data_IF_551074606417
#
_entry.id   IF_551074606417
#
_cell.length_a   1.000
_cell.length_b   1.000
_cell.length_c   1.000
_cell.angle_alpha   90.00
_cell.angle_beta   90.00
_cell.angle_gamma   90.00
#
_symmetry.space_group_name_H-M   'P 1'
#
loop_
_entity.id
_entity.type
_entity.pdbx_description
1 polymer ?
#
# COMPACT_ATOMS: atom_id res chain seq x y z
N UNK A 1 52.23 -14.72 -32.11
CA UNK A 1 53.25 -13.35 -32.02
C UNK A 1 52.65 -14.09 -30.64
N UNK A 2 53.49 -14.03 -29.64
CA UNK A 2 54.15 -14.55 -28.12
C UNK A 2 54.02 -12.80 -27.68
N UNK A 3 53.52 -12.12 -27.10
CA UNK A 3 53.53 -11.11 -25.94
C UNK A 3 54.19 -11.45 -24.85
N UNK A 4 55.41 -10.92 -25.14
CA UNK A 4 57.17 -11.31 -24.17
C UNK A 4 56.47 -10.97 -22.53
N UNK A 5 55.94 -11.88 -21.31
CA UNK A 5 55.34 -11.94 -20.34
C UNK A 5 56.39 -11.56 -19.66
N UNK A 6 56.58 -9.98 -18.63
CA UNK A 6 57.25 -9.62 -18.17
C UNK A 6 58.23 -9.91 -17.30
N UNK A 7 59.46 -10.77 -17.09
CA UNK A 7 60.25 -11.66 -16.24
C UNK A 7 59.51 -11.50 -14.83
N UNK A 8 59.13 -10.74 -14.10
CA UNK A 8 58.77 -11.06 -12.72
C UNK A 8 56.81 -11.19 -12.97
N UNK A 9 56.28 -10.73 -13.35
CA UNK A 9 54.87 -11.51 -13.81
C UNK A 9 55.42 -12.87 -13.97
N UNK A 10 56.35 -13.86 -15.12
CA UNK A 10 56.54 -14.86 -15.06
C UNK A 10 56.98 -15.81 -14.10
N UNK A 11 57.51 -15.50 -13.22
CA UNK A 11 58.37 -16.20 -11.95
C UNK A 11 57.05 -15.83 -10.49
N UNK A 12 56.29 -15.10 -10.56
CA UNK A 12 55.29 -14.70 -10.19
C UNK A 12 54.24 -15.92 -10.27
N UNK A 13 53.99 -16.42 -11.62
CA UNK A 13 52.78 -17.24 -11.45
C UNK A 13 53.17 -18.70 -11.59
N UNK A 14 54.38 -18.77 -11.78
CA UNK A 14 55.25 -20.49 -12.00
C UNK A 14 54.82 -20.49 -10.15
N UNK A 15 55.48 -19.64 -9.35
CA UNK A 15 55.32 -19.84 -7.99
C UNK A 15 54.26 -19.88 -7.49
N UNK A 16 53.34 -19.39 -8.08
CA UNK A 16 51.75 -20.17 -7.47
C UNK A 16 51.17 -20.95 -7.96
N UNK A 17 51.54 -21.55 -9.36
CA UNK A 17 50.89 -23.01 -9.99
C UNK A 17 51.90 -23.87 -8.99
N UNK A 18 53.08 -23.38 -8.57
CA UNK A 18 54.23 -24.68 -7.55
C UNK A 18 53.20 -24.82 -6.63
N UNK A 19 52.93 -23.58 -5.20
CA UNK A 19 52.39 -23.58 -4.41
C UNK A 19 51.13 -24.50 -4.97
N UNK A 20 50.06 -24.06 -5.63
CA UNK A 20 48.91 -25.16 -5.86
C UNK A 20 49.12 -25.92 -5.95
N UNK A 21 50.28 -27.18 -7.13
CA UNK A 21 50.53 -28.01 -7.43
C UNK A 21 50.91 -29.14 -5.97
N UNK A 22 51.42 -28.30 -4.81
CA UNK A 22 51.59 -28.84 -3.93
C UNK A 22 50.56 -28.79 -2.70
N UNK A 23 50.13 -28.08 -2.95
CA UNK A 23 48.82 -28.16 -1.98
C UNK A 23 47.77 -29.28 -2.24
N UNK A 24 47.61 -29.51 -3.68
CA UNK A 24 46.74 -30.50 -4.66
C UNK A 24 47.03 -31.69 -3.93
N UNK A 25 48.38 -32.11 -3.37
CA UNK A 25 48.92 -32.87 -3.59
C UNK A 25 49.00 -33.31 -1.71
N UNK A 26 48.67 -32.60 -1.09
CA UNK A 26 48.49 -32.77 0.68
C UNK A 26 47.08 -33.38 0.56
N UNK A 27 46.75 -34.42 2.19
CA UNK A 27 45.82 -34.88 2.73
C UNK A 27 45.16 -33.78 3.28
N UNK A 28 43.94 -33.92 3.72
CA UNK A 28 42.95 -33.13 4.19
C UNK A 28 43.17 -32.71 5.59
N UNK A 29 43.59 -33.85 6.28
CA UNK A 29 44.63 -33.60 7.51
C UNK A 29 45.74 -32.33 7.58
N UNK A 30 46.19 -32.77 6.76
CA UNK A 30 47.58 -31.61 6.30
C UNK A 30 47.26 -30.72 5.85
N UNK A 31 45.97 -30.61 5.33
CA UNK A 31 45.51 -29.19 4.67
C UNK A 31 45.13 -28.39 5.85
N UNK A 32 43.98 -29.21 7.06
CA UNK A 32 43.56 -28.31 8.16
C UNK A 32 44.63 -28.24 8.99
N UNK A 33 45.83 -28.61 9.67
CA UNK A 33 46.95 -28.43 9.99
C UNK A 33 48.05 -27.07 9.81
N UNK A 34 47.54 -26.70 8.63
CA UNK A 34 48.30 -25.73 7.71
C UNK A 34 47.23 -24.70 7.94
N UNK A 35 45.93 -25.01 8.11
CA UNK A 35 44.79 -23.79 8.10
C UNK A 35 44.54 -23.33 9.40
N UNK A 36 45.12 -24.35 10.33
CA UNK A 36 45.54 -23.84 12.08
C UNK A 36 46.34 -23.28 11.83
N UNK A 37 47.87 -23.42 11.50
CA UNK A 37 48.77 -22.76 11.65
C UNK A 37 48.55 -21.06 11.34
N UNK A 38 48.15 -21.70 10.12
CA UNK A 38 47.91 -19.87 9.43
C UNK A 38 47.07 -18.87 10.62
N UNK A 39 45.62 -19.71 10.55
CA UNK A 39 44.99 -19.08 11.54
C UNK A 39 45.47 -18.61 13.10
N UNK A 40 46.21 -19.50 13.38
CA UNK A 40 47.05 -18.48 14.88
C UNK A 40 48.00 -17.78 14.59
N UNK A 41 48.84 -17.55 13.62
CA UNK A 41 49.55 -16.64 13.44
C UNK A 41 48.93 -15.36 13.02
N UNK A 42 47.52 -15.15 12.08
CA UNK A 42 46.94 -14.48 12.01
C UNK A 42 46.33 -13.93 13.58
N UNK A 43 45.87 -14.82 14.15
CA UNK A 43 45.64 -14.08 15.05
C UNK A 43 46.29 -13.48 16.54
N UNK A 44 47.92 -13.70 15.98
CA UNK A 44 49.05 -13.21 16.74
C UNK A 44 49.26 -12.01 16.48
N UNK A 45 49.43 -11.75 14.89
CA UNK A 45 49.22 -10.80 14.42
C UNK A 45 48.24 -9.43 14.58
N UNK A 46 46.99 -10.11 14.54
CA UNK A 46 45.72 -9.06 14.77
C UNK A 46 45.92 -8.59 16.36
N UNK A 47 46.48 -9.28 17.36
CA UNK A 47 46.34 -9.01 18.47
C UNK A 47 47.65 -7.68 19.25
N UNK A 48 48.74 -7.92 17.98
CA UNK A 48 49.88 -7.05 18.02
C UNK A 48 49.34 -6.13 17.31
N UNK A 49 48.32 -5.21 16.46
CA UNK A 49 48.73 -4.92 15.79
C UNK A 49 47.51 -3.38 16.64
N UNK A 50 48.89 -2.24 16.43
CA UNK A 50 48.34 -1.21 17.01
C UNK A 50 46.99 -0.08 16.34
N UNK A 51 46.12 0.62 17.08
CA UNK A 51 44.87 1.44 16.38
C UNK A 51 44.81 1.83 14.84
N UNK A 52 45.88 2.46 14.35
CA UNK A 52 46.16 2.84 13.07
C UNK A 52 46.48 1.68 11.97
N UNK A 53 47.08 0.89 12.56
CA UNK A 53 47.63 -0.65 11.19
C UNK A 53 45.99 -1.05 11.56
N UNK A 54 45.00 -1.55 12.59
CA UNK A 54 43.88 -2.18 12.29
C UNK A 54 42.76 -1.53 11.82
N UNK A 55 42.80 0.11 11.60
CA UNK A 55 41.86 0.84 10.89
C UNK A 55 42.34 0.57 9.57
N UNK A 56 43.41 0.60 9.07
CA UNK A 56 44.23 0.63 7.38
C UNK A 56 43.43 -1.04 6.95
N UNK A 57 43.87 -1.54 7.71
CA UNK A 57 43.42 -2.91 7.58
C UNK A 57 42.09 -3.37 7.16
N UNK A 58 40.87 -2.66 8.22
CA UNK A 58 39.84 -2.50 7.83
C UNK A 58 39.39 -1.90 6.43
N UNK A 59 39.45 -0.84 6.21
CA UNK A 59 39.65 -0.17 5.34
C UNK A 59 39.68 -0.65 4.26
N UNK A 60 41.28 -1.23 4.14
CA UNK A 60 41.75 -2.58 2.69
C UNK A 60 41.00 -3.44 2.85
N UNK A 61 40.12 -4.20 3.69
CA UNK A 61 39.20 -5.24 3.89
C UNK A 61 37.91 -4.66 3.15
N UNK A 62 37.57 -3.82 3.35
CA UNK A 62 36.27 -2.84 3.25
C UNK A 62 36.28 -2.56 1.57
N UNK A 63 37.48 -1.98 0.96
CA UNK A 63 37.81 -1.88 -0.32
C UNK A 63 37.42 -3.17 -1.41
N UNK A 64 38.17 -4.30 -0.70
CA UNK A 64 38.70 -5.51 -1.55
C UNK A 64 37.02 -5.97 -1.20
N UNK A 65 36.22 -6.42 -0.36
CA UNK A 65 34.73 -6.72 -0.47
C UNK A 65 33.94 -5.58 -1.04
N UNK A 66 34.03 -4.28 -1.33
CA UNK A 66 33.68 -3.87 -2.10
C UNK A 66 33.92 -3.97 -3.62
N UNK A 67 35.18 -4.16 -4.17
CA UNK A 67 35.75 -4.65 -5.56
C UNK A 67 34.86 -6.10 -5.83
N UNK A 68 35.15 -7.05 -4.60
CA UNK A 68 34.15 -8.05 -4.87
C UNK A 68 32.80 -8.07 -5.23
N UNK A 69 31.94 -7.57 -4.67
CA UNK A 69 30.88 -7.32 -4.09
C UNK A 69 30.73 -6.54 -5.64
N UNK A 70 30.95 -5.94 -6.49
CA UNK A 70 30.98 -4.89 -7.46
C UNK A 70 31.26 -5.83 -8.63
N UNK A 71 32.27 -6.74 -8.61
CA UNK A 71 32.66 -7.36 -9.51
C UNK A 71 31.22 -8.70 -9.69
N UNK A 72 30.86 -9.16 -8.49
CA UNK A 72 29.79 -10.15 -8.41
C UNK A 72 28.11 -9.22 -9.33
N UNK A 73 28.22 -8.26 -8.57
CA UNK A 73 27.00 -7.21 -9.58
C UNK A 73 27.28 -7.47 -10.57
N UNK A 74 28.29 -7.12 -11.17
CA UNK A 74 28.85 -6.82 -12.34
C UNK A 74 28.77 -8.35 -13.33
N UNK A 75 28.58 -9.34 -12.97
CA UNK A 75 28.47 -10.70 -13.57
C UNK A 75 27.26 -11.01 -13.70
N UNK A 76 26.66 -10.54 -12.51
CA UNK A 76 25.01 -10.35 -12.44
C UNK A 76 24.31 -9.93 -13.76
N UNK A 77 25.02 -8.20 -13.28
CA UNK A 77 24.38 -7.47 -14.47
C UNK A 77 24.52 -8.28 -16.27
N UNK A 78 25.90 -8.42 -16.07
CA UNK A 78 25.80 -9.12 -17.32
C UNK A 78 25.31 -10.38 -17.79
N UNK A 79 24.70 -11.38 -17.26
CA UNK A 79 23.86 -12.77 -17.48
C UNK A 79 22.57 -11.59 -17.34
N UNK A 80 22.43 -10.72 -16.60
CA UNK A 80 20.94 -10.37 -16.63
C UNK A 80 20.61 -9.70 -17.86
N UNK A 81 21.96 -8.69 -18.85
CA UNK A 81 21.87 -8.67 -20.03
C UNK A 81 21.16 -9.69 -21.45
N UNK A 82 20.96 -11.04 -20.79
CA UNK A 82 20.11 -11.98 -21.61
C UNK A 82 18.55 -12.08 -21.53
N UNK A 83 18.30 -11.35 -20.17
CA UNK A 83 16.84 -11.78 -19.61
C UNK A 83 15.85 -10.85 -20.86
N UNK A 84 15.58 -11.60 -21.68
CA UNK A 84 14.16 -10.99 -22.37
C UNK A 84 12.86 -11.00 -22.07
N UNK A 85 12.16 -10.30 -21.69
CA UNK A 85 11.16 -10.23 -20.31
C UNK A 85 10.08 -10.97 -21.03
N UNK A 86 10.36 -10.01 -22.68
CA UNK A 86 9.33 -10.07 -23.89
C UNK A 86 9.53 -12.29 -24.10
N UNK A 87 10.36 -13.02 -23.80
CA UNK A 87 10.63 -14.62 -23.73
C UNK A 87 10.30 -15.29 -22.62
N UNK A 88 9.51 -14.56 -21.71
CA UNK A 88 9.65 -15.03 -20.54
C UNK A 88 7.89 -15.61 -20.72
N UNK A 89 7.76 -16.82 -21.08
CA UNK A 89 6.30 -17.90 -21.16
C UNK A 89 5.01 -16.92 -19.38
N UNK A 90 4.33 -16.27 -20.08
CA UNK A 90 3.93 -15.17 -19.00
C UNK A 90 2.60 -16.90 -18.38
N UNK A 91 2.56 -16.40 -17.23
CA UNK A 91 1.45 -17.63 -16.74
C UNK A 91 -0.13 -17.23 -16.80
N UNK A 92 -0.99 -17.13 -17.79
CA UNK A 92 -2.22 -17.26 -18.14
C UNK A 92 -3.02 -18.13 -17.70
N UNK A 93 -4.13 -17.29 -16.38
CA UNK A 93 -4.77 -18.44 -16.15
C UNK A 93 -6.25 -18.56 -17.37
N UNK A 94 -5.98 -17.77 -18.23
CA UNK A 94 -7.10 -18.16 -19.54
C UNK A 94 -8.20 -17.02 -19.06
N UNK A 95 -9.57 -16.60 -19.76
CA UNK A 95 -10.70 -15.54 -19.38
C UNK A 95 -11.54 -16.55 -18.11
N UNK A 96 -11.64 -15.29 -17.02
CA UNK A 96 -12.53 -15.91 -15.73
C UNK A 96 -13.78 -15.63 -16.90
N UNK A 97 -14.34 -16.74 -17.00
CA UNK A 97 -15.55 -16.53 -17.46
C UNK A 97 -16.52 -17.52 -17.31
N UNK A 98 -16.23 -18.50 -16.36
CA UNK A 98 -16.86 -19.56 -15.54
C UNK A 98 -17.92 -19.51 -14.61
N UNK A 99 -18.82 -18.91 -14.98
CA UNK A 99 -20.28 -18.63 -14.19
C UNK A 99 -20.48 -19.39 -12.97
N UNK A 100 -20.73 -18.99 -11.67
CA UNK A 100 -20.77 -19.84 -10.62
C UNK A 100 -22.84 -19.98 -10.82
N UNK A 101 -23.02 -20.91 -10.41
CA UNK A 101 -24.34 -21.38 -11.11
C UNK A 101 -25.01 -20.45 -9.53
N UNK A 102 -24.98 -20.60 -8.37
CA UNK A 102 -25.37 -19.76 -7.18
C UNK A 102 -25.16 -18.63 -7.11
N UNK A 103 -23.64 -17.78 -7.35
CA UNK A 103 -23.83 -16.26 -7.11
C UNK A 103 -23.44 -15.72 -8.35
N UNK A 104 -23.47 -16.18 -9.44
CA UNK A 104 -23.28 -15.81 -10.20
C UNK A 104 -21.52 -15.30 -10.77
N UNK A 105 -20.81 -15.52 -9.96
CA UNK A 105 -19.46 -15.07 -9.97
C UNK A 105 -18.65 -15.36 -10.69
N UNK A 106 -17.96 -14.51 -11.45
CA UNK A 106 -16.74 -15.02 -12.26
C UNK A 106 -15.61 -15.41 -12.09
N UNK A 107 -15.21 -17.19 -12.35
CA UNK A 107 -13.94 -17.55 -12.11
C UNK A 107 -13.74 -18.22 -13.32
N UNK A 108 -11.88 -18.48 -12.88
CA UNK A 108 -10.97 -18.98 -13.96
C UNK A 108 -11.66 -20.46 -14.20
N UNK A 109 -11.36 -21.50 -15.23
CA UNK A 109 -11.51 -22.65 -15.46
C UNK A 109 -10.97 -23.26 -14.54
N UNK A 110 -9.62 -23.12 -14.36
CA UNK A 110 -8.94 -24.29 -13.19
C UNK A 110 -9.13 -24.00 -11.97
N UNK A 111 -9.87 -23.21 -11.82
CA UNK A 111 -11.30 -22.91 -9.98
C UNK A 111 -12.32 -23.93 -10.19
N UNK A 112 -12.47 -24.77 -11.21
CA UNK A 112 -14.08 -25.16 -11.49
C UNK A 112 -13.61 -26.84 -10.65
N UNK A 113 -14.53 -26.82 -9.53
CA UNK A 113 -14.70 -28.29 -8.97
C UNK A 113 -14.83 -29.46 -9.90
N UNK A 114 -14.58 -30.79 -10.15
CA UNK A 114 -15.12 -32.01 -11.05
C UNK A 114 -17.04 -31.83 -10.92
N UNK A 115 -16.54 -31.81 -9.88
CA UNK A 115 -18.56 -31.91 -8.96
C UNK A 115 -19.13 -30.07 -9.91
N UNK A 116 -18.69 -29.63 -10.55
CA UNK A 116 -18.75 -28.33 -11.25
C UNK A 116 -19.21 -26.94 -9.97
N UNK A 117 -19.45 -27.59 -8.71
CA UNK A 117 -20.24 -26.47 -7.90
C UNK A 117 -18.89 -25.90 -7.02
N UNK A 118 -18.50 -24.61 -6.78
CA UNK A 118 -17.68 -24.10 -6.16
C UNK A 118 -17.49 -23.93 -4.74
N UNK A 119 -16.64 -24.26 -4.32
CA UNK A 119 -17.04 -24.70 -2.55
C UNK A 119 -15.69 -23.42 -1.96
N UNK A 120 -14.96 -22.59 -2.93
CA UNK A 120 -14.49 -21.82 -2.54
C UNK A 120 -14.92 -20.16 -2.60
N UNK A 121 -15.86 -20.08 -3.43
CA UNK A 121 -17.05 -18.55 -3.49
C UNK A 121 -18.03 -18.65 -2.64
N UNK A 122 -18.58 -19.87 -2.54
CA UNK A 122 -19.82 -19.83 -2.03
C UNK A 122 -20.52 -21.46 -1.57
N UNK A 123 -19.49 -22.16 -1.21
CA UNK A 123 -19.54 -23.02 -0.50
C UNK A 123 -20.38 -24.13 -0.91
N UNK A 124 -20.63 -24.33 -2.59
CA UNK A 124 -21.90 -25.41 -3.39
C UNK A 124 -23.01 -24.63 -2.71
N UNK A 125 -23.01 -23.13 -2.85
CA UNK A 125 -24.55 -22.63 -2.99
C UNK A 125 -25.01 -22.19 -1.26
N UNK A 126 -24.62 -22.63 -0.50
CA UNK A 126 -24.46 -22.50 1.23
C UNK A 126 -24.37 -21.05 1.52
N UNK A 127 -23.82 -19.98 1.54
CA UNK A 127 -23.19 -18.98 1.32
C UNK A 127 -24.09 -17.74 0.49
N UNK A 128 -24.94 -17.38 1.24
CA UNK A 128 -25.67 -16.26 0.69
C UNK A 128 -25.53 -14.91 0.90
N UNK A 129 -24.33 -13.85 0.23
CA UNK A 129 -24.28 -12.52 0.74
C UNK A 129 -25.19 -11.89 1.25
N UNK A 130 -25.37 -11.02 1.89
CA UNK A 130 -26.56 -10.41 2.01
C UNK A 130 -25.99 -8.85 0.98
N UNK A 131 -27.08 -8.15 0.70
CA UNK A 131 -26.74 -7.55 -0.66
C UNK A 131 -27.47 -5.75 0.41
N UNK A 132 -26.35 -5.29 -0.26
CA UNK A 132 -26.55 -4.27 0.32
C UNK A 132 -28.16 -3.60 0.11
N UNK A 133 -28.89 -2.91 0.99
CA UNK A 133 -30.14 -1.86 0.99
C UNK A 133 -29.98 -0.73 2.08
N UNK A 134 -31.13 0.19 0.71
CA UNK A 134 -31.14 1.26 2.08
C UNK A 134 -32.15 1.16 3.54
N UNK A 135 -31.97 2.55 3.57
CA UNK A 135 -32.94 2.27 4.96
C UNK A 135 -34.52 1.94 4.93
N UNK A 136 -35.04 1.29 3.42
CA UNK A 136 -36.55 1.40 2.95
C UNK A 136 -36.32 -0.05 2.35
N UNK A 137 -35.03 -0.52 2.77
CA UNK A 137 -34.41 -1.84 2.15
C UNK A 137 -34.69 -2.06 0.53
N UNK A 138 -34.46 -0.88 0.18
CA UNK A 138 -34.12 -1.66 -1.59
C UNK A 138 -32.82 -1.54 -1.76
N UNK A 139 -32.55 -2.56 -2.81
CA UNK A 139 -31.16 -3.28 -2.68
C UNK A 139 -30.30 -2.12 -3.72
N UNK A 140 -29.46 -1.73 -3.25
CA UNK A 140 -28.30 -1.34 -3.99
C UNK A 140 -28.05 -1.55 -4.71
N UNK A 141 -28.23 -1.50 -6.34
CA UNK A 141 -27.39 -1.64 -7.18
C UNK A 141 -26.57 -0.93 -7.60
N UNK A 142 -25.30 -1.39 -8.18
CA UNK A 142 -24.13 -0.69 -8.68
C UNK A 142 -24.09 0.52 -9.72
N UNK A 143 -23.78 1.74 -9.78
CA UNK A 143 -24.31 2.95 -10.34
C UNK A 143 -24.29 2.11 -12.07
N UNK A 144 -25.40 2.61 -12.47
CA UNK A 144 -25.17 2.24 -13.91
C UNK A 144 -24.25 3.04 -14.92
N UNK A 145 -24.03 4.19 -14.42
CA UNK A 145 -22.78 5.16 -15.11
C UNK A 145 -21.08 4.62 -14.80
N UNK A 146 -21.24 3.96 -13.70
CA UNK A 146 -20.00 3.26 -13.57
C UNK A 146 -19.88 2.19 -14.41
N UNK A 147 -21.50 1.11 -13.98
CA UNK A 147 -20.94 0.38 -14.54
C UNK A 147 -21.06 0.18 -16.23
N UNK A 148 -21.25 1.41 -16.82
CA UNK A 148 -21.37 1.59 -18.21
C UNK A 148 -19.43 1.86 -18.59
N UNK A 149 -18.79 2.35 -17.97
CA UNK A 149 -17.63 2.89 -18.01
C UNK A 149 -16.68 1.72 -17.77
N UNK A 150 -17.24 0.56 -16.62
CA UNK A 150 -16.63 -0.57 -16.40
C UNK A 150 -16.85 -1.98 -17.92
N UNK A 151 -18.07 -1.59 -18.00
CA UNK A 151 -18.36 -2.64 -19.12
C UNK A 151 -18.80 -2.51 -20.18
N UNK A 152 -19.32 -1.49 -21.13
CA UNK A 152 -19.27 -1.41 -22.16
C UNK A 152 -19.04 -0.48 -23.08
N UNK A 153 -17.73 -1.20 -24.18
CA UNK A 153 -17.33 -0.71 -25.33
C UNK A 153 -17.20 0.38 -25.53
N UNK A 154 -18.42 0.41 -26.47
CA UNK A 154 -19.32 1.45 -27.03
C UNK A 154 -19.34 2.79 -26.16
N UNK A 155 -19.18 3.15 -25.07
CA UNK A 155 -19.01 4.05 -24.06
C UNK A 155 -18.04 5.33 -24.70
N UNK A 156 -18.35 6.10 -25.30
CA UNK A 156 -16.94 7.00 -25.37
C UNK A 156 -15.72 7.19 -24.56
N UNK A 157 -16.33 7.20 -23.18
CA UNK A 157 -15.73 7.16 -22.29
C UNK A 157 -14.67 5.57 -21.78
N UNK A 158 -15.56 4.45 -21.94
CA UNK A 158 -15.02 3.59 -21.82
C UNK A 158 -13.50 3.27 -21.96
N UNK A 159 -12.43 3.67 -23.07
CA UNK A 159 -11.43 3.58 -23.15
C UNK A 159 -10.71 4.45 -22.39
N UNK A 160 -10.61 5.57 -22.37
CA UNK A 160 -10.08 6.10 -21.20
C UNK A 160 -10.23 5.61 -19.76
N UNK A 161 -11.57 5.47 -19.58
CA UNK A 161 -11.47 5.00 -17.76
C UNK A 161 -10.69 4.03 -17.83
N UNK A 162 -10.66 2.85 -18.73
CA UNK A 162 -9.76 1.75 -18.47
C UNK A 162 -8.45 2.36 -18.54
N UNK A 163 -8.20 2.90 -19.59
CA UNK A 163 -6.44 3.09 -19.55
C UNK A 163 -6.12 3.59 -18.02
N UNK A 164 -6.96 4.27 -17.83
CA UNK A 164 -6.80 5.66 -16.62
C UNK A 164 -7.20 4.71 -15.31
N UNK A 165 -7.94 3.50 -14.79
CA UNK A 165 -8.76 3.46 -14.26
C UNK A 165 -8.42 3.69 -12.55
N UNK A 166 -6.72 3.30 -12.45
CA UNK A 166 -6.07 3.47 -10.93
C UNK A 166 -6.11 4.87 -10.61
N UNK A 167 -5.52 5.87 -12.09
CA UNK A 167 -5.67 7.10 -11.62
C UNK A 167 -7.24 7.40 -10.82
N UNK A 168 -7.96 6.94 -11.91
CA UNK A 168 -9.74 7.66 -11.23
C UNK A 168 -9.44 7.15 -9.94
N UNK A 169 -9.54 5.67 -9.51
CA UNK A 169 -9.50 5.84 -8.21
C UNK A 169 -9.17 6.51 -6.94
N UNK A 170 -7.87 6.62 -7.53
CA UNK A 170 -6.80 7.39 -6.67
C UNK A 170 -7.36 8.42 -6.31
N UNK A 171 -7.58 9.31 -7.34
CA UNK A 171 -8.29 10.51 -7.19
C UNK A 171 -9.31 10.99 -6.77
N UNK A 172 -10.69 10.21 -6.35
CA UNK A 172 -11.46 10.01 -5.48
C UNK A 172 -11.39 8.97 -4.13
N UNK A 173 -10.08 8.34 -3.56
CA UNK A 173 -9.30 7.97 -2.47
C UNK A 173 -10.06 8.82 -1.44
N UNK A 174 -10.69 8.23 -0.18
CA UNK A 174 -10.66 8.47 0.86
C UNK A 174 -9.44 8.32 1.96
N UNK A 175 -8.17 7.48 1.61
CA UNK A 175 -7.14 6.92 2.03
C UNK A 175 -6.10 7.16 1.30
N UNK A 176 -4.82 7.51 1.46
CA UNK A 176 -3.77 7.43 0.39
C UNK A 176 -2.59 6.14 0.69
N UNK A 177 -1.81 5.47 -0.09
CA UNK A 177 -0.77 4.58 0.14
C UNK A 177 0.32 5.28 0.82
N UNK A 178 0.13 4.98 2.40
CA UNK A 178 1.88 5.47 2.80
C UNK A 178 2.87 4.87 2.81
N UNK A 179 4.06 4.88 1.64
CA UNK A 179 5.11 4.07 1.79
C UNK A 179 6.49 4.97 1.57
N UNK A 180 7.48 4.51 1.82
CA UNK A 180 9.04 5.10 1.64
C UNK A 180 9.50 4.42 0.02
N UNK A 181 8.89 5.53 -1.53
CA UNK A 181 9.14 4.88 -2.25
C UNK A 181 10.98 5.07 -2.12
N UNK A 182 11.40 4.23 -2.94
CA UNK A 182 13.34 4.31 -2.83
C UNK A 182 13.67 4.22 -4.17
N UNK A 183 14.18 5.16 -4.93
CA UNK A 183 14.55 4.96 -6.23
C UNK A 183 15.88 5.14 -6.11
N UNK A 184 16.18 3.93 -6.82
CA UNK A 184 18.00 3.31 -7.00
C UNK A 184 18.54 3.55 -8.36
N UNK A 185 18.96 4.84 -8.82
CA UNK A 185 19.54 4.85 -9.78
C UNK A 185 20.68 3.88 -10.17
N UNK A 186 20.18 2.40 -10.94
CA UNK A 186 21.13 1.80 -11.73
C UNK A 186 20.55 0.77 -12.71
N UNK A 187 21.10 0.32 -13.81
CA UNK A 187 20.92 -0.39 -14.89
C UNK A 187 19.94 -2.10 -14.26
N UNK A 188 18.46 -1.91 -15.01
CA UNK A 188 17.67 -3.31 -14.63
C UNK A 188 16.80 -3.02 -15.03
N UNK A 189 15.43 -3.77 -15.26
CA UNK A 189 14.33 -3.88 -15.80
C UNK A 189 13.23 -3.05 -14.24
N UNK A 190 12.40 -1.90 -15.08
CA UNK A 190 11.86 -0.82 -14.11
C UNK A 190 10.99 -1.41 -13.25
N UNK A 191 11.88 -1.47 -11.69
CA UNK A 191 10.81 -1.82 -10.44
C UNK A 191 10.22 -1.11 -9.41
N UNK A 192 9.13 -0.83 -9.14
CA UNK A 192 8.52 -0.17 -8.02
C UNK A 192 9.18 -0.34 -6.91
N UNK A 193 9.49 -0.01 -6.40
CA UNK A 193 10.46 0.03 -4.90
C UNK A 193 10.18 0.56 -3.61
N UNK A 194 9.88 0.17 -2.36
CA UNK A 194 9.20 0.39 -1.11
C UNK A 194 10.21 -0.25 -0.16
N UNK A 195 11.20 0.93 0.57
CA UNK A 195 11.61 0.50 1.88
C UNK A 195 10.65 0.49 2.60
N UNK A 196 10.51 -0.56 4.08
CA UNK A 196 9.35 -0.46 5.34
C UNK A 196 8.36 -1.10 4.88
N UNK A 197 7.21 -0.87 5.59
CA UNK A 197 6.05 -1.62 5.66
C UNK A 197 5.25 -0.33 4.70
N UNK A 198 4.33 -0.71 3.77
CA UNK A 198 3.19 -0.26 3.07
C UNK A 198 2.22 -0.25 4.47
N UNK A 199 1.22 0.77 4.35
CA UNK A 199 0.79 1.29 5.41
C UNK A 199 -0.46 2.04 4.49
N UNK A 200 -2.10 1.86 4.70
CA UNK A 200 -2.45 2.83 4.52
C UNK A 200 -3.00 3.99 5.20
N UNK A 201 -3.21 5.34 4.54
CA UNK A 201 -3.29 6.09 5.58
C UNK A 201 -4.64 7.08 5.09
N UNK A 202 -5.13 7.79 6.10
CA UNK A 202 -6.21 8.50 6.05
C UNK A 202 -5.62 10.11 6.61
N UNK A 203 -6.06 11.14 6.46
CA UNK A 203 -5.60 12.88 7.07
C UNK A 203 -6.34 12.81 7.80
N UNK A 204 -6.01 14.29 8.55
CA UNK A 204 -6.72 15.22 9.34
C UNK A 204 -7.30 15.82 7.80
N UNK A 205 -8.74 16.63 8.66
CA UNK A 205 -9.32 17.54 7.57
C UNK A 205 -9.18 18.47 6.90
N UNK A 206 -8.24 19.06 8.18
CA UNK A 206 -7.51 20.55 7.43
C UNK A 206 -6.05 19.81 6.97
N UNK A 207 -5.40 20.55 6.32
CA UNK A 207 -4.43 20.51 5.93
C UNK A 207 -3.11 21.72 6.57
N UNK A 208 -2.32 20.55 6.78
CA UNK A 208 -1.34 20.83 8.19
C UNK A 208 -0.09 21.89 6.69
N UNK A 209 0.63 22.92 7.64
CA UNK A 209 1.97 24.15 7.19
C UNK A 209 1.24 24.21 5.49
N UNK A 210 -0.45 24.98 5.32
CA UNK A 210 -0.87 25.37 3.90
C UNK A 210 -0.64 24.42 3.01
N UNK A 211 -0.03 23.06 2.82
CA UNK A 211 0.09 22.17 1.83
C UNK A 211 -1.54 22.01 1.11
N UNK A 212 -1.55 21.48 -0.07
CA UNK A 212 -2.63 21.30 -1.11
C UNK A 212 -3.53 20.37 -0.23
N UNK A 213 -4.83 20.36 -0.37
CA UNK A 213 -5.91 19.33 0.15
C UNK A 213 -5.55 18.20 -0.83
N UNK A 214 -5.44 16.94 0.09
CA UNK A 214 -5.36 15.85 -0.66
C UNK A 214 -6.34 14.73 -0.21
N UNK A 215 -6.70 13.70 -1.06
CA UNK A 215 -7.40 12.44 -0.48
C UNK A 215 -8.67 12.78 0.00
N UNK A 216 -9.37 12.12 1.14
CA UNK A 216 -10.29 12.79 2.25
C UNK A 216 -10.64 14.06 2.70
N UNK A 217 -9.35 15.17 2.60
CA UNK A 217 -9.78 16.74 2.79
C UNK A 217 -10.67 17.04 1.26
N UNK A 218 -10.53 16.37 0.10
CA UNK A 218 -11.30 16.74 -1.01
C UNK A 218 -12.55 17.18 -0.24
N UNK A 219 -13.29 16.40 0.18
CA UNK A 219 -14.42 15.88 0.57
C UNK A 219 -15.18 16.70 1.35
N UNK A 220 -13.79 17.68 2.28
CA UNK A 220 -14.80 18.62 3.00
C UNK A 220 -14.23 20.02 2.41
N UNK A 221 -14.49 20.47 1.38
CA UNK A 221 -14.44 21.54 0.64
C UNK A 221 -15.50 21.37 -0.57
N UNK A 222 -15.77 22.83 -0.97
CA UNK A 222 -16.57 22.49 -2.26
C UNK A 222 -16.12 21.56 -3.69
N UNK A 223 -17.29 21.19 -4.45
CA UNK A 223 -17.26 19.59 -5.19
C UNK A 223 -16.88 20.58 -6.44
N UNK A 224 -16.58 22.04 -7.06
CA UNK A 224 -16.11 22.43 -8.07
C UNK A 224 -14.40 22.64 -7.62
N UNK A 225 -14.11 23.32 -6.91
CA UNK A 225 -12.34 23.07 -6.20
C UNK A 225 -11.99 22.03 -5.88
N UNK A 226 -12.91 20.99 -5.35
CA UNK A 226 -12.25 19.52 -5.01
C UNK A 226 -12.19 18.89 -7.04
N UNK A 227 -12.76 19.22 -7.38
CA UNK A 227 -12.42 18.36 -8.41
C UNK A 227 -11.59 18.95 -9.77
N UNK A 228 -11.33 20.28 -9.66
CA UNK A 228 -9.85 21.29 -9.69
C UNK A 228 -8.98 21.08 -9.42
N UNK A 229 -8.57 20.53 -7.90
CA UNK A 229 -7.85 19.78 -7.83
C UNK A 229 -7.45 18.64 -7.70
N UNK A 230 -7.97 18.08 -7.90
CA UNK A 230 -7.83 16.61 -8.53
C UNK A 230 -7.30 16.46 -10.55
N UNK A 231 -7.89 17.85 -11.14
CA UNK A 231 -7.78 17.40 -12.29
C UNK A 231 -6.35 18.25 -12.83
N UNK A 232 -5.61 19.07 -11.56
CA UNK A 232 -4.44 19.94 -11.86
C UNK A 232 -3.51 18.92 -11.43
N UNK A 233 -3.64 17.68 -10.78
CA UNK A 233 -2.46 16.89 -9.99
C UNK A 233 -1.83 16.20 -11.44
N UNK A 234 -0.81 15.97 -11.24
CA UNK A 234 -0.38 15.39 -12.27
C UNK A 234 -0.25 14.25 -12.90
N UNK A 235 -0.68 13.24 -11.31
CA UNK A 235 -1.11 12.08 -12.08
C UNK A 235 -2.58 11.41 -12.57
N UNK A 236 -3.54 12.72 -12.58
CA UNK A 236 -4.36 12.48 -13.51
C UNK A 236 -4.33 13.28 -14.82
N UNK A 237 -3.55 13.89 -14.99
CA UNK A 237 -3.31 14.72 -16.54
C UNK A 237 -4.20 13.79 -17.38
N UNK A 238 -3.97 12.69 -17.75
CA UNK A 238 -4.30 11.69 -19.26
C UNK A 238 -6.23 11.59 -18.60
N UNK A 239 -6.49 11.60 -17.04
CA UNK A 239 -7.90 11.68 -16.44
C UNK A 239 -9.13 12.62 -17.38
N UNK A 240 -9.84 12.44 -17.99
CA UNK A 240 -10.94 13.57 -18.12
C UNK A 240 -12.15 13.76 -16.86
N UNK A 241 -11.85 15.24 -17.11
CA UNK A 241 -12.49 15.74 -15.79
C UNK A 241 -14.45 15.50 -15.68
N UNK A 242 -14.68 15.07 -16.88
CA UNK A 242 -16.17 14.93 -16.87
C UNK A 242 -16.49 13.93 -16.19
N UNK A 243 -15.66 12.84 -15.98
CA UNK A 243 -15.57 11.53 -15.38
C UNK A 243 -15.52 11.41 -14.34
N UNK A 244 -14.54 12.52 -13.91
CA UNK A 244 -13.97 12.66 -12.65
C UNK A 244 -15.17 13.16 -11.30
N UNK A 245 -15.40 14.78 -12.16
CA UNK A 245 -17.38 15.21 -11.61
C UNK A 245 -18.72 14.47 -11.31
N UNK A 246 -18.22 13.52 -12.41
CA UNK A 246 -19.81 12.21 -12.24
C UNK A 246 -19.28 11.41 -11.37
N UNK A 247 -18.32 11.05 -11.00
CA UNK A 247 -17.64 10.11 -9.65
C UNK A 247 -18.02 11.21 -8.46
N UNK A 248 -17.38 12.31 -8.50
CA UNK A 248 -17.37 12.96 -7.25
C UNK A 248 -18.67 13.64 -6.58
N UNK A 249 -19.77 14.21 -7.84
CA UNK A 249 -20.79 14.37 -7.26
C UNK A 249 -21.88 13.28 -6.93
N UNK A 250 -21.47 12.20 -7.22
CA UNK A 250 -22.16 10.93 -7.26
C UNK A 250 -21.75 10.09 -5.42
N UNK A 251 -20.25 10.27 -5.13
CA UNK A 251 -19.83 9.80 -3.84
C UNK A 251 -20.43 11.57 -3.43
N UNK A 252 -20.24 12.46 -3.29
CA UNK A 252 -20.98 13.71 -2.75
C UNK A 252 -22.45 13.44 -1.91
N UNK A 253 -23.25 12.72 -3.20
CA UNK A 253 -24.72 12.29 -2.74
C UNK A 253 -24.93 10.89 -2.16
N UNK A 254 -24.49 10.10 -2.40
CA UNK A 254 -24.46 8.56 -1.98
C UNK A 254 -23.36 7.56 -0.91
N UNK A 255 -22.65 8.25 -1.36
CA UNK A 255 -21.69 7.58 -0.49
C UNK A 255 -21.16 7.84 0.99
N UNK A 256 -21.75 6.98 1.63
CA UNK A 256 -21.86 7.12 3.74
C UNK A 256 -20.25 7.94 4.07
N UNK A 257 -19.01 7.04 3.91
CA UNK A 257 -17.90 7.83 3.92
C UNK A 257 -17.83 9.68 3.48
N UNK A 258 -18.29 9.98 2.26
CA UNK A 258 -18.56 11.30 1.93
C UNK A 258 -18.95 12.04 2.99
N UNK A 259 -20.07 11.16 3.27
CA UNK A 259 -20.88 12.38 4.36
C UNK A 259 -20.60 12.42 5.54
N UNK A 260 -20.21 11.39 6.23
CA UNK A 260 -19.69 11.66 7.49
C UNK A 260 -18.08 12.56 7.13
N UNK A 261 -17.60 12.47 6.25
CA UNK A 261 -16.41 13.84 6.39
C UNK A 261 -17.16 15.02 6.36
N UNK A 262 -18.22 15.19 5.08
CA UNK A 262 -18.78 16.64 5.21
C UNK A 262 -19.39 16.96 6.63
N UNK A 263 -19.46 15.97 7.20
CA UNK A 263 -20.61 16.24 9.16
C UNK A 263 -19.19 16.43 9.79
N UNK A 264 -18.40 15.67 9.81
CA UNK A 264 -16.92 16.19 10.68
C UNK A 264 -16.50 17.66 10.61
N UNK A 265 -16.78 18.20 8.61
CA UNK A 265 -16.22 19.44 8.53
C UNK A 265 -17.59 20.82 9.38
N UNK A 266 -19.29 20.43 9.09
CA UNK A 266 -19.61 21.08 9.71
C UNK A 266 -19.86 20.99 10.80
N UNK A 267 -19.69 19.97 11.80
CA UNK A 267 -19.62 20.31 13.03
C UNK A 267 -18.35 21.17 13.58
N UNK A 268 -16.96 21.12 13.24
CA UNK A 268 -15.83 21.17 13.26
C UNK A 268 -15.93 23.30 13.06
N UNK A 269 -16.86 23.39 11.71
CA UNK A 269 -16.94 24.88 11.61
C UNK A 269 -17.93 25.57 12.14
N UNK A 270 -19.23 24.92 12.99
CA UNK A 270 -19.93 25.35 13.90
C UNK A 270 -19.13 25.73 15.51
N UNK A 271 -18.20 24.41 15.80
CA UNK A 271 -17.78 24.75 17.06
C UNK A 271 -17.12 26.02 17.04
N UNK A 272 -16.22 25.84 15.92
CA UNK A 272 -14.76 27.17 15.95
C UNK A 272 -15.73 28.63 15.98
N UNK A 273 -16.95 28.67 14.98
CA UNK A 273 -17.81 29.53 15.07
C UNK A 273 -18.76 30.42 16.96
N UNK A 274 -19.19 29.20 17.73
CA UNK A 274 -19.41 29.34 19.09
C UNK A 274 -18.52 29.47 19.85
N UNK A 275 -17.63 29.30 19.59
CA UNK A 275 -15.77 29.55 20.67
C UNK A 275 -15.26 30.43 20.36
N UNK A 276 -15.00 31.08 19.27
CA UNK A 276 -15.02 32.32 18.79
C UNK A 276 -15.50 33.58 19.45
N UNK A 277 -17.04 32.97 19.32
CA UNK A 277 -18.13 34.31 19.93
C UNK A 277 -18.03 34.26 21.40
N UNK A 278 -17.67 32.74 22.20
CA UNK A 278 -17.59 32.72 23.57
C UNK A 278 -16.48 33.57 23.81
N UNK A 279 -15.39 33.49 23.09
CA UNK A 279 -13.72 34.11 23.31
C UNK A 279 -13.29 32.60 24.25
N UNK A 280 -13.91 31.40 24.19
CA UNK A 280 -13.09 30.67 24.34
C UNK A 280 -12.31 29.84 23.67
N UNK A 281 -11.59 28.78 24.44
CA UNK A 281 -10.41 27.96 23.02
C UNK A 281 -11.97 27.13 22.26
N UNK A 282 -11.13 26.43 21.59
CA UNK A 282 -11.94 25.61 20.27
C UNK A 282 -11.92 24.19 20.34
N UNK A 283 -12.57 23.55 21.07
CA UNK A 283 -12.64 22.28 21.66
C UNK A 283 -12.24 21.37 20.39
N UNK A 284 -11.64 20.10 20.84
CA UNK A 284 -10.95 19.17 20.17
C UNK A 284 -12.66 18.23 19.18
N UNK A 285 -12.80 18.35 18.27
CA UNK A 285 -13.79 17.86 17.63
C UNK A 285 -12.97 16.37 17.04
N UNK A 286 -13.83 15.27 17.12
CA UNK A 286 -13.37 14.05 16.53
C UNK A 286 -14.03 13.11 15.57
N UNK A 287 -13.77 12.17 14.72
CA UNK A 287 -14.47 11.60 14.03
C UNK A 287 -14.45 10.04 13.99
N UNK A 288 -15.15 9.10 14.16
CA UNK A 288 -14.98 7.74 14.68
C UNK A 288 -15.50 6.89 13.87
N UNK A 289 -14.86 5.80 13.05
CA UNK A 289 -15.55 4.85 12.64
C UNK A 289 -15.76 3.84 13.65
N UNK A 290 -17.18 3.07 13.12
CA UNK A 290 -17.83 2.43 14.19
C UNK A 290 -17.67 0.90 13.80
N UNK A 291 -17.21 -0.35 14.30
CA UNK A 291 -16.75 -1.37 13.81
C UNK A 291 -18.28 -2.57 13.91
N UNK A 292 -19.06 -2.56 14.84
CA UNK A 292 -20.40 -3.19 15.18
C UNK A 292 -21.54 -2.36 14.54
N UNK A 293 -22.43 -2.85 14.18
CA UNK A 293 -23.48 -2.53 13.64
C UNK A 293 -24.52 -2.78 15.27
N UNK A 294 -24.23 -3.53 16.19
CA UNK A 294 -25.04 -3.92 16.57
C UNK A 294 -24.65 -4.03 18.18
N UNK A 295 -23.50 -2.85 18.44
CA UNK A 295 -23.19 -2.57 19.47
C UNK A 295 -24.08 -1.46 20.43
N UNK A 296 -25.08 -1.44 21.26
CA UNK A 296 -25.66 -0.71 22.36
C UNK A 296 -26.34 0.50 22.10
N UNK A 297 -27.13 1.39 21.31
CA UNK A 297 -27.33 2.81 21.32
C UNK A 297 -27.76 3.22 22.62
N UNK A 298 -27.70 2.35 23.80
CA UNK A 298 -28.14 3.46 24.74
C UNK A 298 -27.29 4.56 26.17
N UNK A 299 -26.03 4.31 25.65
CA UNK A 299 -25.26 4.66 26.72
C UNK A 299 -24.33 6.13 26.46
N UNK A 300 -24.51 6.81 25.29
CA UNK A 300 -23.89 7.79 24.88
C UNK A 300 -24.58 9.24 24.74
N UNK A 301 -24.24 10.60 24.71
CA UNK A 301 -25.26 11.85 24.01
C UNK A 301 -25.79 11.39 22.63
N UNK A 302 -26.71 11.53 22.58
CA UNK A 302 -27.07 11.27 21.01
C UNK A 302 -26.57 11.64 19.76
N UNK A 303 -26.31 11.08 18.99
CA UNK A 303 -25.28 11.52 17.80
C UNK A 303 -25.88 12.11 17.10
N UNK A 304 -24.91 12.96 16.56
CA UNK A 304 -25.67 13.64 15.13
C UNK A 304 -25.31 12.54 14.03
N UNK A 305 -26.33 12.16 13.47
CA UNK A 305 -26.33 10.80 12.96
C UNK A 305 -25.36 10.36 11.62
N UNK A 306 -24.19 9.35 12.06
CA UNK A 306 -24.55 8.62 10.31
C UNK A 306 -24.21 7.32 11.53
N UNK A 307 -24.16 6.22 10.91
CA UNK A 307 -24.41 4.52 11.21
C UNK A 307 -23.25 4.30 11.34
N UNK A 308 -21.78 4.31 10.85
CA UNK A 308 -21.30 4.36 10.39
C UNK A 308 -19.59 4.98 10.83
N UNK A 309 -20.06 6.22 11.43
CA UNK A 309 -19.26 7.13 12.54
C UNK A 309 -20.09 8.06 13.03
N UNK A 310 -19.42 8.45 14.27
CA UNK A 310 -19.70 9.33 15.16
C UNK A 310 -18.37 10.51 15.12
N UNK A 311 -19.25 11.87 15.49
CA UNK A 311 -18.42 13.00 15.66
C UNK A 311 -18.53 13.28 17.00
N UNK A 312 -17.93 13.36 18.13
CA UNK A 312 -17.89 13.94 19.37
C UNK A 312 -17.33 15.26 19.19
N UNK A 313 -17.57 16.29 20.08
CA UNK A 313 -16.92 17.36 20.66
C UNK A 313 -16.40 16.89 22.16
N UNK A 314 -15.12 17.08 22.30
CA UNK A 314 -14.59 16.96 24.09
C UNK A 314 -13.76 17.91 24.06
N UNK A 315 -13.80 18.46 25.56
CA UNK A 315 -13.06 19.23 26.04
C UNK A 315 -11.52 18.93 26.49
N UNK A 316 -11.25 17.83 26.24
CA UNK A 316 -10.13 16.58 27.12
C UNK A 316 -9.75 15.83 25.75
N UNK A 317 -10.13 15.69 24.42
CA UNK A 317 -9.79 15.31 23.33
C UNK A 317 -9.91 14.06 23.60
N UNK A 318 -10.08 13.08 24.70
CA UNK A 318 -9.85 11.65 24.55
C UNK A 318 -11.46 10.90 24.51
N UNK A 319 -11.07 10.31 23.15
CA UNK A 319 -12.35 9.71 22.81
C UNK A 319 -12.95 8.10 23.40
N UNK A 320 -14.30 7.70 23.58
CA UNK A 320 -14.00 6.07 24.08
C UNK A 320 -13.40 4.51 23.46
N UNK A 321 -13.23 3.97 24.60
CA UNK A 321 -11.53 2.87 24.97
C UNK A 321 -12.29 2.42 23.32
N UNK A 322 -12.99 1.92 22.32
CA UNK A 322 -12.81 0.65 21.29
C UNK A 322 -13.07 1.19 19.77
N UNK A 323 -11.82 1.86 19.30
CA UNK A 323 -11.99 2.52 18.03
C UNK A 323 -11.18 2.06 16.61
N UNK A 324 -11.28 1.88 15.61
CA UNK A 324 -10.31 1.43 14.74
C UNK A 324 -9.84 2.33 13.94
N UNK A 325 -10.56 3.98 13.72
CA UNK A 325 -9.64 5.15 13.37
C UNK A 325 -10.31 6.07 13.91
N UNK A 326 -9.96 6.88 14.16
CA UNK A 326 -9.82 7.99 14.92
C UNK A 326 -9.23 9.42 13.79
N UNK A 327 -10.02 10.71 13.83
CA UNK A 327 -9.43 11.90 12.37
C UNK A 327 -10.36 13.06 13.22
N UNK A 328 -8.95 13.65 13.68
CA UNK A 328 -9.60 15.15 14.15
C UNK A 328 -9.37 16.49 12.66
N UNK A 329 -10.03 17.52 13.16
CA UNK A 329 -9.74 18.57 12.40
C UNK A 329 -8.18 18.92 12.08
N UNK A 330 -7.35 18.77 13.48
CA UNK A 330 -6.12 18.88 14.02
C UNK A 330 -5.61 18.08 14.93
N UNK A 331 -4.18 17.32 14.71
CA UNK A 331 -4.30 16.12 15.55
C UNK A 331 -3.61 17.28 17.02
N UNK A 332 -4.88 16.58 18.03
CA UNK A 332 -4.47 17.72 19.34
C UNK A 332 -3.03 17.44 20.09
N UNK A 333 -2.86 15.85 19.92
CA UNK A 333 -1.61 15.40 20.96
C UNK A 333 -0.11 15.76 20.09
N UNK A 334 -0.24 15.84 18.44
CA UNK A 334 1.09 16.04 17.64
C UNK A 334 0.28 17.39 16.26
N UNK A 335 0.74 18.55 16.67
CA UNK A 335 0.35 19.32 15.62
C UNK A 335 1.15 18.52 14.26
N UNK A 336 2.31 18.03 14.82
CA UNK A 336 3.42 17.71 13.33
C UNK A 336 2.82 16.42 12.51
N UNK A 337 1.67 15.17 13.41
CA UNK A 337 1.25 13.98 12.53
C UNK A 337 0.55 14.72 12.05
N UNK A 338 0.39 14.33 9.92
CA UNK A 338 -0.70 14.70 9.44
C UNK A 338 -1.43 13.54 8.87
N UNK A 339 -0.98 12.78 9.52
CA UNK A 339 -1.97 10.93 8.82
C UNK A 339 -1.81 10.00 10.18
N UNK A 340 -3.25 9.26 9.70
CA UNK A 340 -3.70 8.57 10.78
C UNK A 340 -3.40 7.17 10.12
N UNK A 341 -2.91 6.02 10.59
CA UNK A 341 -2.65 4.95 9.99
C UNK A 341 -4.32 4.07 9.85
N UNK A 342 -4.54 3.87 8.66
CA UNK A 342 -5.91 2.57 8.92
C UNK A 342 -5.33 1.60 9.12
N UNK A 343 -5.81 0.55 10.46
CA UNK A 343 -6.01 -0.76 10.52
C UNK A 343 -6.00 -1.78 9.59
N UNK A 344 -5.73 -2.39 9.29
CA UNK A 344 -5.66 -3.77 8.22
C UNK A 344 -6.58 -4.39 8.19
N UNK A 345 -6.87 -4.34 9.48
CA UNK A 345 -8.43 -5.19 9.55
C UNK A 345 -9.52 -4.50 9.52
N UNK A 346 -9.43 -2.70 9.09
CA UNK A 346 -10.70 -2.54 9.23
C UNK A 346 -11.77 -2.52 8.24
N UNK A 347 -12.81 -2.80 8.53
CA UNK A 347 -13.63 -2.83 7.23
C UNK A 347 -13.54 -2.06 6.46
N UNK A 348 -13.74 -0.72 6.48
CA UNK A 348 -13.18 0.81 5.72
C UNK A 348 -12.26 0.91 5.49
N UNK A 349 -10.48 -0.05 4.95
CA UNK A 349 -10.05 0.38 4.40
C UNK A 349 -10.10 -0.12 2.86
N UNK A 350 -10.61 -1.28 2.37
CA UNK A 350 -11.01 -1.27 0.76
C UNK A 350 -12.13 -0.25 0.23
N UNK A 351 -12.83 0.23 1.22
CA UNK A 351 -13.79 1.51 0.60
C UNK A 351 -13.06 2.53 0.63
N UNK A 352 -12.24 2.61 1.49
CA UNK A 352 -11.37 4.25 1.52
C UNK A 352 -10.15 4.25 0.53
N UNK A 353 -9.96 2.85 0.15
CA UNK A 353 -8.62 2.89 -0.70
C UNK A 353 -9.10 2.59 -2.39
N UNK A 354 -10.60 1.70 -2.56
CA UNK A 354 -10.89 1.52 -3.96
C UNK A 354 -12.92 2.06 -3.73
N UNK A 355 -12.92 3.27 -3.42
CA UNK A 355 -14.03 3.71 -3.49
C UNK A 355 -14.55 3.52 -4.86
N UNK A 356 -14.45 3.28 -5.72
CA UNK A 356 -14.96 2.79 -7.32
C UNK A 356 -15.75 1.70 -6.92
N UNK A 357 -14.93 1.05 -6.60
CA UNK A 357 -15.08 -0.20 -6.45
C UNK A 357 -16.61 -0.75 -4.93
N UNK A 358 -16.16 0.41 -4.00
CA UNK A 358 -17.42 0.43 -2.85
C UNK A 358 -17.87 1.81 -3.60
N UNK A 359 -19.36 1.96 -4.04
CA UNK A 359 -19.73 3.27 -4.06
C UNK A 359 -20.66 3.49 -3.42
N UNK A 360 -21.23 2.90 -2.58
CA UNK A 360 -21.99 3.27 -1.49
C UNK A 360 -20.92 3.76 -0.15
N UNK A 361 -19.63 3.36 -0.51
CA UNK A 361 -18.42 3.19 0.78
C UNK A 361 -18.72 2.16 1.71
N UNK A 362 -19.82 1.28 1.72
CA UNK A 362 -20.03 -0.24 1.77
C UNK A 362 -19.20 -1.31 2.45
N UNK A 363 -19.42 -1.51 4.09
CA UNK A 363 -17.70 -2.51 4.41
C UNK A 363 -17.28 -3.22 3.96
N UNK A 364 -16.31 -3.61 3.88
CA UNK A 364 -15.52 -5.30 3.06
C UNK A 364 -15.54 -5.98 4.62
N UNK A 365 -15.06 -6.80 4.46
CA UNK A 365 -14.81 -8.18 5.20
C UNK A 365 -14.34 -7.46 6.56
N UNK A 366 -14.71 -7.96 7.50
CA UNK A 366 -14.51 -8.40 8.52
C UNK A 366 -14.29 -9.20 9.71
N UNK A 367 -13.13 -9.10 10.63
CA UNK A 367 -13.11 -10.50 11.62
C UNK A 367 -14.33 -11.10 12.27
N UNK A 368 -14.50 -11.86 12.56
CA UNK A 368 -15.54 -12.46 12.90
C UNK A 368 -17.11 -12.19 12.29
N UNK A 369 -17.15 -12.50 11.04
CA UNK A 369 -18.22 -11.63 10.34
C UNK A 369 -19.10 -12.69 10.07
N UNK A 370 -20.26 -13.11 10.74
CA UNK A 370 -21.36 -14.29 10.66
C UNK A 370 -22.38 -13.60 9.62
N UNK A 371 -22.40 -14.69 8.51
CA UNK A 371 -23.53 -14.33 7.67
C UNK A 371 -24.69 -15.38 8.34
N UNK A 372 -26.15 -14.88 8.27
CA UNK A 372 -27.35 -15.52 8.75
C UNK A 372 -27.63 -16.36 7.93
N UNK A 373 -27.08 -16.77 6.98
CA UNK A 373 -27.07 -17.83 5.75
C UNK A 373 -26.78 -19.16 6.30
N UNK A 374 -25.57 -19.22 6.95
CA UNK A 374 -24.69 -19.83 7.86
C UNK A 374 -24.86 -20.61 9.28
N UNK A 375 -26.48 -20.77 9.03
CA UNK A 375 -26.56 -21.44 10.74
C UNK A 375 -26.87 -23.31 10.46
#
# INVERSE_FOLDING_TARGET
MDTEEEPIAKRRRMTKERKARWLARQSQESLDRIRAVDAAAYKRRIEAEIPAQSQARRERYAEAHHLVRNRQSQRIRDEAIHFIEAQVETHNCGPMNIICQFRKSKNFAAERPSEGKFTSSCRKGKIKLEKLSDALSNDFLYPNFLLDLLTYPNNTDYKNFHDNIRSYNSAVSFSSMGTKVVDFSGGGPCVFKVHGQIRHRTSHIQSVNGQAPQYVQLYAIDSTQATKIRVNHPANEQCNLRILDQIDRFFRQHNRLSDTYRMLREVESRVIAESNEAGEDVPVVNMVFRCDRHSDQRRYNAPTASEIAMVFVNSDGEPPFERNVLVYPLNPENPQQPFININILSPNLDPMAYPIFFPYGEPDWQLNWRCESYQ
#
